data_IF_813550639710
#
_entry.id   IF_813550639710
#
_cell.length_a   1.000
_cell.length_b   1.000
_cell.length_c   1.000
_cell.angle_alpha   90.00
_cell.angle_beta   90.00
_cell.angle_gamma   90.00
#
_symmetry.space_group_name_H-M   'P 1'
#
loop_
_entity.id
_entity.type
_entity.pdbx_description
1 polymer ?
#
# COMPACT_ATOMS: atom_id res chain seq x y z
N UNK A 1 -13.99 2.19 14.01
CA UNK A 1 -14.18 1.29 12.43
C UNK A 1 -13.20 0.69 12.18
N UNK A 2 -11.57 0.42 12.49
CA UNK A 2 -10.75 0.15 11.81
C UNK A 2 -10.88 -1.32 13.25
N UNK A 3 -11.40 -1.24 14.32
CA UNK A 3 -11.62 -2.42 14.81
C UNK A 3 -12.05 -3.52 14.60
N UNK A 4 -13.11 -3.03 13.49
CA UNK A 4 -14.35 -3.89 13.56
C UNK A 4 -14.38 -4.44 11.82
N UNK A 5 -13.56 -3.69 10.95
CA UNK A 5 -12.92 -3.87 9.65
C UNK A 5 -11.54 -4.33 9.55
N UNK A 6 -11.52 -5.44 9.57
CA UNK A 6 -9.85 -5.96 9.58
C UNK A 6 -9.29 -6.28 8.35
N UNK A 7 -9.63 -4.99 7.13
CA UNK A 7 -9.23 -5.26 6.65
C UNK A 7 -8.83 -4.19 5.17
N UNK A 8 -7.74 -3.75 4.94
CA UNK A 8 -7.81 -2.27 4.60
C UNK A 8 -8.17 -2.46 3.19
N UNK A 9 -8.24 -3.60 2.39
CA UNK A 9 -8.79 -3.76 1.07
C UNK A 9 -10.33 -3.56 1.23
N UNK A 10 -10.97 -4.36 2.14
CA UNK A 10 -12.46 -3.75 2.44
C UNK A 10 -12.74 -2.11 2.67
N UNK A 11 -11.86 -1.95 3.22
CA UNK A 11 -12.17 -0.22 3.72
C UNK A 11 -11.61 0.70 2.62
N UNK A 12 -10.66 0.10 1.67
CA UNK A 12 -10.42 1.25 0.56
C UNK A 12 -11.81 0.78 -0.67
N UNK A 13 -11.98 -1.10 -0.85
CA UNK A 13 -13.19 -0.52 -1.79
C UNK A 13 -14.48 -0.14 -1.35
N UNK A 14 -14.80 -0.24 -0.52
CA UNK A 14 -15.97 0.58 0.18
C UNK A 14 -16.22 2.17 0.05
N UNK A 15 -15.15 2.63 0.11
CA UNK A 15 -14.84 4.35 0.16
C UNK A 15 -14.59 4.73 -1.40
N UNK A 16 -14.23 3.94 -2.10
CA UNK A 16 -13.74 4.27 -3.33
C UNK A 16 -14.84 4.46 -4.26
N UNK A 17 -16.12 3.66 -4.38
CA UNK A 17 -17.03 4.27 -5.08
C UNK A 17 -18.05 5.14 -4.64
N UNK A 18 -18.17 5.44 -2.91
CA UNK A 18 -18.30 6.78 -2.38
C UNK A 18 -17.38 8.18 -3.01
N UNK A 19 -16.30 7.99 -3.38
CA UNK A 19 -15.64 8.49 -3.88
C UNK A 19 -15.98 8.78 -5.45
N UNK A 20 -16.14 8.06 -6.24
CA UNK A 20 -16.61 7.87 -7.76
C UNK A 20 -18.22 8.55 -8.30
N UNK A 21 -19.46 8.55 -7.02
CA UNK A 21 -20.25 9.03 -7.20
C UNK A 21 -19.66 10.58 -6.17
N UNK A 22 -18.85 11.38 -6.10
CA UNK A 22 -19.00 13.03 -5.41
C UNK A 22 -19.13 12.69 -3.53
N UNK A 23 -20.09 11.43 -3.16
CA UNK A 23 -20.13 11.72 -1.84
C UNK A 23 -18.70 11.76 -0.68
N UNK A 24 -18.00 11.34 -1.21
CA UNK A 24 -16.73 12.11 -0.02
C UNK A 24 -15.62 12.72 -1.09
N UNK A 25 -14.93 13.53 -0.58
CA UNK A 25 -13.82 14.18 -1.29
C UNK A 25 -12.75 13.17 -0.99
N UNK A 26 -11.02 13.65 -1.91
CA UNK A 26 -10.21 12.88 -2.09
C UNK A 26 -9.02 13.27 -0.89
N UNK A 27 -9.28 14.14 -0.77
CA UNK A 27 -8.36 15.22 0.46
C UNK A 27 -9.19 13.96 2.33
N UNK A 28 -10.84 13.94 2.13
CA UNK A 28 -10.88 13.50 3.09
C UNK A 28 -11.04 11.87 3.35
N UNK A 29 -10.59 11.07 2.50
CA UNK A 29 -10.52 9.59 1.86
C UNK A 29 -8.97 9.14 2.75
N UNK A 30 -7.85 10.30 2.33
CA UNK A 30 -6.30 10.29 2.60
C UNK A 30 -6.27 9.57 4.15
N UNK A 31 -6.47 10.44 5.36
CA UNK A 31 -5.81 10.20 6.75
C UNK A 31 -6.92 8.76 6.84
N UNK A 32 -8.09 8.49 6.61
CA UNK A 32 -8.50 7.66 6.65
C UNK A 32 -7.98 5.75 6.37
N UNK A 33 -7.67 6.26 4.96
CA UNK A 33 -6.85 5.28 4.59
C UNK A 33 -5.48 5.20 5.04
N UNK A 34 -4.59 6.09 5.36
CA UNK A 34 -3.22 5.74 6.24
C UNK A 34 -3.85 4.99 7.44
N UNK A 35 -4.75 5.57 8.28
CA UNK A 35 -5.16 4.56 9.47
C UNK A 35 -5.25 3.40 9.03
N UNK A 36 -5.79 2.70 8.13
CA UNK A 36 -6.25 1.61 7.25
C UNK A 36 -5.05 0.51 7.91
N UNK A 37 -3.63 1.51 7.27
CA UNK A 37 -2.65 0.71 6.68
C UNK A 37 -2.11 0.65 8.76
N UNK A 38 -1.91 1.34 8.97
CA UNK A 38 -1.65 0.93 10.75
C UNK A 38 -2.49 -0.06 11.31
N UNK A 39 -3.49 -0.21 11.07
CA UNK A 39 -4.62 -1.34 11.30
C UNK A 39 -4.24 -2.51 10.58
N UNK A 40 -3.82 -2.55 9.55
CA UNK A 40 -3.49 -4.04 9.22
C UNK A 40 -1.97 -4.37 9.60
N UNK A 41 -0.91 -3.33 10.36
CA UNK A 41 0.14 -3.75 11.33
C UNK A 41 -0.12 -3.87 12.23
N UNK A 42 -0.67 -3.89 13.29
CA UNK A 42 -1.65 -4.05 14.34
C UNK A 42 -1.75 -5.39 14.41
N UNK A 43 -2.91 -5.87 13.24
CA UNK A 43 -3.30 -7.18 12.62
C UNK A 43 -2.19 -8.23 13.09
N UNK A 44 -0.83 -7.88 12.02
CA UNK A 44 0.38 -8.43 11.73
C UNK A 44 1.02 -8.84 13.35
N UNK A 45 1.01 -7.94 13.97
CA UNK A 45 1.36 -8.44 15.31
C UNK A 45 0.79 -8.87 16.38
N UNK A 46 -0.80 -8.68 16.30
CA UNK A 46 -1.49 -10.20 17.01
C UNK A 46 -1.20 -11.40 15.99
N UNK A 47 -0.92 -12.10 14.96
CA UNK A 47 -0.54 -12.35 14.04
C UNK A 47 0.65 -13.17 14.41
N UNK A 48 1.49 -12.16 14.92
CA UNK A 48 2.68 -12.90 15.13
C UNK A 48 2.62 -13.22 16.86
N UNK A 49 2.00 -12.73 17.69
CA UNK A 49 1.59 -12.73 18.85
C UNK A 49 0.96 -14.47 19.19
N UNK A 50 0.08 -14.55 18.18
CA UNK A 50 -0.55 -16.21 18.05
C UNK A 50 0.36 -17.14 17.73
N UNK A 51 1.83 -16.99 17.12
CA UNK A 51 2.42 -17.67 16.93
C UNK A 51 3.34 -18.47 17.35
N UNK A 52 3.90 -20.02 16.76
CA UNK A 52 4.48 -20.86 18.00
C UNK A 52 5.92 -19.88 18.27
N UNK A 53 6.27 -20.88 19.40
CA UNK A 53 7.24 -20.42 19.75
C UNK A 53 8.54 -20.01 19.14
N UNK A 54 8.65 -21.00 17.91
CA UNK A 54 9.91 -21.45 17.43
C UNK A 54 10.07 -20.58 16.12
N UNK A 55 8.77 -19.70 15.75
CA UNK A 55 8.80 -18.61 14.61
C UNK A 55 8.46 -17.37 14.92
N UNK A 56 7.69 -17.41 16.68
CA UNK A 56 7.39 -15.97 17.10
C UNK A 56 8.77 -14.97 17.21
N UNK A 57 10.01 -15.10 17.32
CA UNK A 57 10.79 -13.82 16.99
C UNK A 57 11.23 -13.37 15.79
N UNK A 58 11.16 -14.36 14.65
CA UNK A 58 11.01 -14.09 13.18
C UNK A 58 9.80 -13.03 12.95
N UNK A 59 8.49 -13.79 13.26
CA UNK A 59 7.63 -13.02 12.85
C UNK A 59 7.10 -11.70 13.65
N UNK A 60 7.50 -11.75 14.90
CA UNK A 60 7.19 -10.27 15.56
C UNK A 60 8.46 -9.27 15.07
N UNK A 61 9.62 -9.42 14.80
CA UNK A 61 10.59 -9.09 14.01
C UNK A 61 9.58 -8.21 12.85
N UNK A 62 9.51 -9.21 11.70
CA UNK A 62 8.53 -8.51 10.12
C UNK A 62 7.57 -7.91 10.86
N UNK A 63 6.82 -8.23 12.04
CA UNK A 63 5.52 -7.20 12.22
C UNK A 63 6.03 -5.79 12.81
N UNK A 64 6.84 -5.82 13.27
CA UNK A 64 7.38 -4.70 13.48
C UNK A 64 7.84 -3.90 12.81
N UNK A 65 8.96 -4.68 11.73
CA UNK A 65 9.62 -3.53 10.64
C UNK A 65 8.29 -3.16 9.83
N UNK A 66 7.31 -3.84 9.82
CA UNK A 66 6.12 -3.32 9.28
C UNK A 66 5.13 -2.49 9.36
N UNK A 67 5.33 -2.32 10.63
CA UNK A 67 4.76 -1.45 11.89
C UNK A 67 5.44 0.05 11.83
N UNK A 68 6.57 0.55 12.05
CA UNK A 68 7.54 0.93 11.60
C UNK A 68 7.95 1.49 10.31
N UNK A 69 7.76 1.32 9.08
CA UNK A 69 7.94 1.21 8.08
C UNK A 69 6.55 1.91 7.84
N UNK A 70 5.41 1.64 8.24
CA UNK A 70 3.85 2.47 7.92
C UNK A 70 4.10 3.93 8.87
N UNK A 71 4.37 3.58 10.04
CA UNK A 71 4.26 5.31 11.03
C UNK A 71 5.43 6.14 10.51
N UNK A 72 6.70 5.69 10.09
CA UNK A 72 7.38 6.52 9.34
C UNK A 72 6.82 6.88 7.76
N UNK A 73 6.50 6.39 6.95
CA UNK A 73 5.81 6.71 6.04
C UNK A 73 5.19 7.77 6.09
N UNK A 74 4.44 7.91 7.10
CA UNK A 74 2.97 8.18 7.07
C UNK A 74 3.40 10.12 7.64
N UNK A 75 4.47 9.45 8.98
CA UNK A 75 5.28 10.66 9.32
C UNK A 75 6.31 11.71 8.50
N UNK A 76 6.72 11.40 7.51
CA UNK A 76 6.97 11.60 6.41
C UNK A 76 5.66 12.19 5.20
N UNK A 77 4.85 11.47 4.70
CA UNK A 77 4.24 11.89 3.94
C UNK A 77 2.87 12.78 3.99
N UNK A 78 2.63 12.82 5.29
CA UNK A 78 1.06 13.27 5.40
C UNK A 78 1.31 14.63 6.36
N UNK A 79 2.06 14.79 7.51
CA UNK A 79 2.50 16.14 8.15
C UNK A 79 2.91 17.56 6.96
N UNK A 80 3.51 16.54 6.15
CA UNK A 80 4.24 17.91 5.36
C UNK A 80 3.21 18.03 4.42
N UNK A 81 2.88 19.52 4.00
CA UNK A 81 1.65 19.77 3.42
C UNK A 81 2.10 19.72 2.18
N UNK A 82 3.34 20.04 1.30
CA UNK A 82 4.09 19.75 0.03
C UNK A 82 3.67 18.26 -0.42
N UNK A 83 4.31 17.22 0.21
CA UNK A 83 4.13 15.75 -0.05
C UNK A 83 2.59 15.48 0.27
N UNK A 84 1.96 15.62 1.10
CA UNK A 84 0.39 15.57 1.01
C UNK A 84 -0.24 15.94 -0.57
N UNK A 85 0.02 17.00 -1.01
CA UNK A 85 -0.50 18.04 -1.88
C UNK A 85 -0.09 16.37 -3.26
N UNK A 86 1.20 16.31 -3.33
CA UNK A 86 1.66 15.43 -4.44
C UNK A 86 1.28 13.94 -4.49
N UNK A 87 0.59 13.91 -3.30
CA UNK A 87 0.04 12.49 -3.42
C UNK A 87 -1.44 12.43 -3.81
N UNK A 88 -2.17 13.09 -3.27
CA UNK A 88 -3.39 13.74 -3.44
C UNK A 88 -3.65 14.05 -5.03
N UNK A 89 -2.60 15.04 -5.67
CA UNK A 89 -2.25 15.71 -7.12
C UNK A 89 -2.52 14.06 -7.58
N UNK A 90 -1.47 12.97 -7.18
CA UNK A 90 -1.08 12.13 -8.28
C UNK A 90 -2.42 10.57 -7.87
N UNK A 91 -2.63 11.00 -7.38
CA UNK A 91 -4.02 9.96 -7.01
C UNK A 91 -5.32 10.81 -8.37
N UNK A 92 -5.80 12.35 -8.40
CA UNK A 92 -6.34 12.95 -8.67
C UNK A 92 -6.30 12.37 -10.49
N UNK A 93 -5.23 13.07 -10.86
CA UNK A 93 -4.50 12.87 -12.14
C UNK A 93 -4.46 11.28 -12.52
N UNK A 94 -4.54 10.26 -12.45
CA UNK A 94 -4.03 9.22 -12.78
C UNK A 94 -5.58 8.37 -12.81
N UNK A 95 -6.69 8.90 -11.66
CA UNK A 95 -8.28 8.60 -11.68
C UNK A 95 -8.93 9.25 -12.94
N UNK A 96 -8.36 10.90 -13.48
CA UNK A 96 -8.92 11.50 -14.84
C UNK A 96 -8.57 10.64 -16.16
N UNK A 97 -7.34 10.06 -15.90
CA UNK A 97 -6.22 9.45 -16.74
C UNK A 97 -7.24 8.39 -17.08
N UNK A 98 -7.29 7.39 -16.37
CA UNK A 98 -8.17 6.51 -16.06
C UNK A 98 -9.37 6.27 -16.93
N UNK A 99 -10.29 7.55 -16.10
CA UNK A 99 -10.93 7.80 -16.79
C UNK A 99 -11.67 8.06 -18.12
N UNK A 100 -10.65 9.37 -18.69
CA UNK A 100 -10.84 9.32 -20.46
C UNK A 100 -10.39 7.66 -20.96
N UNK A 101 -9.29 7.51 -20.10
CA UNK A 101 -8.59 6.48 -21.55
C UNK A 101 -8.72 4.84 -20.62
N UNK A 102 -9.36 4.23 -20.64
CA UNK A 102 -9.99 2.91 -19.81
C UNK A 102 -8.97 2.27 -19.99
N UNK A 103 -8.27 1.91 -21.27
CA UNK A 103 -7.22 1.23 -21.75
C UNK A 103 -6.12 1.09 -21.18
N UNK A 104 -5.87 2.52 -20.39
CA UNK A 104 -4.49 3.02 -19.47
C UNK A 104 -4.70 2.24 -18.66
N UNK A 105 -5.80 1.97 -18.15
CA UNK A 105 -5.66 1.31 -16.47
C UNK A 105 -5.26 -0.13 -16.97
N UNK A 106 -5.77 -1.03 -17.82
CA UNK A 106 -5.36 -2.12 -18.17
C UNK A 106 -3.61 -2.72 -18.56
N UNK A 107 -3.17 -1.49 -19.42
CA UNK A 107 -1.98 -1.39 -19.54
C UNK A 107 -0.94 -1.07 -18.31
N UNK A 108 -1.31 -0.38 -16.96
CA UNK A 108 -0.85 0.36 -15.89
C UNK A 108 -0.70 -1.15 -15.03
N UNK A 109 -1.59 -1.91 -14.89
CA UNK A 109 -2.20 -3.10 -14.03
C UNK A 109 -1.04 -4.09 -15.11
N UNK A 110 -0.58 -4.34 -15.84
CA UNK A 110 0.09 -5.61 -16.69
C UNK A 110 1.84 -4.81 -16.49
N UNK A 111 1.64 -2.96 -16.72
CA UNK A 111 3.25 -2.98 -16.65
C UNK A 111 3.40 -3.02 -14.93
N UNK A 112 3.01 -2.80 -14.41
CA UNK A 112 3.18 -2.44 -12.88
C UNK A 112 3.48 -3.64 -12.05
N UNK A 113 2.00 -4.46 -12.43
CA UNK A 113 1.89 -5.59 -11.34
C UNK A 113 2.69 -6.80 -12.06
N UNK A 114 2.56 -7.39 -13.30
CA UNK A 114 3.42 -8.06 -13.69
C UNK A 114 4.95 -7.56 -14.44
N UNK A 115 5.46 -6.58 -15.88
CA UNK A 115 6.68 -6.70 -16.48
C UNK A 115 7.19 -6.39 -15.56
N UNK A 116 7.20 -5.04 -14.76
CA UNK A 116 8.16 -4.51 -13.70
C UNK A 116 8.81 -5.30 -12.65
N UNK A 117 7.83 -6.06 -11.74
CA UNK A 117 7.91 -7.43 -10.87
C UNK A 117 8.87 -8.40 -11.35
N UNK A 118 8.30 -9.24 -12.77
CA UNK A 118 9.20 -9.55 -13.76
C UNK A 118 10.59 -9.45 -14.20
N UNK A 119 10.53 -7.87 -14.62
CA UNK A 119 12.00 -7.53 -15.20
C UNK A 119 12.76 -7.27 -13.66
N UNK A 120 12.65 -7.12 -12.35
CA UNK A 120 13.59 -6.55 -11.50
C UNK A 120 13.96 -8.38 -10.96
N UNK A 121 12.81 -9.54 -11.08
CA UNK A 121 13.44 -10.46 -10.81
C UNK A 121 14.51 -11.28 -11.73
N UNK A 122 13.97 -10.96 -13.00
CA UNK A 122 14.68 -11.31 -14.36
C UNK A 122 16.13 -10.92 -13.82
N UNK A 123 16.63 -9.47 -13.28
CA UNK A 123 17.77 -8.57 -13.18
C UNK A 123 18.26 -9.74 -12.28
N UNK A 124 17.66 -9.94 -11.32
CA UNK A 124 17.84 -10.52 -9.67
C UNK A 124 19.05 -11.61 -10.49
N UNK A 125 18.13 -12.34 -10.87
CA UNK A 125 18.86 -13.66 -12.02
C UNK A 125 20.28 -13.59 -12.15
N UNK A 126 20.27 -12.75 -13.02
CA UNK A 126 21.45 -11.97 -13.84
C UNK A 126 22.21 -11.89 -13.25
N UNK A 127 22.30 -11.29 -11.95
CA UNK A 127 23.18 -10.77 -10.82
C UNK A 127 23.73 -11.87 -10.32
N UNK A 128 22.97 -13.08 -10.28
CA UNK A 128 23.48 -14.37 -9.06
C UNK A 128 24.68 -14.92 -10.11
N UNK A 129 24.68 -15.04 -11.70
CA UNK A 129 25.87 -15.69 -12.36
C UNK A 129 26.98 -14.88 -12.69
N UNK A 130 26.67 -13.34 -12.24
CA UNK A 130 27.91 -12.93 -12.43
C UNK A 130 28.94 -12.55 -11.14
N UNK A 131 28.40 -12.72 -9.95
CA UNK A 131 28.80 -13.04 -8.82
C UNK A 131 29.11 -14.33 -8.28
N UNK A 132 29.23 -15.60 -8.97
CA UNK A 132 29.44 -16.50 -9.01
C UNK A 132 31.11 -17.11 -10.32
N UNK A 133 31.56 -16.04 -11.04
CA UNK A 133 32.72 -16.27 -11.42
C UNK A 133 33.68 -14.82 -10.55
#
# INVERSE_FOLDING_TARGET
>A
MTILVQSSSIFTSAITPLMGIGAIHIDRMYPPTLGSNIGTTVTGILAALASDPTGFKASFQVALCHLFFNISGILVWYPVPFMRKISISLAKVMGETVFKYRWFAFCYLVLLYFLVPLAVFGLSLVGWEVSVF
#
